data_IF_474769996011
#
_entry.id   IF_474769996011
#
_cell.length_a   1.000
_cell.length_b   1.000
_cell.length_c   1.000
_cell.angle_alpha   90.00
_cell.angle_beta   90.00
_cell.angle_gamma   90.00
#
_symmetry.space_group_name_H-M   'P 1'
#
loop_
_entity.id
_entity.type
_entity.pdbx_description
1 polymer ?
#
# COMPACT_ATOMS: atom_id res chain seq x y z
N UNK A 1 -16.83 -16.04 25.14
CA UNK A 1 -16.21 -15.65 25.38
C UNK A 1 -14.62 -15.10 25.00
N UNK A 2 -13.65 -15.07 24.07
CA UNK A 2 -13.09 -14.72 23.51
C UNK A 2 -13.54 -13.16 22.36
N UNK A 3 -14.84 -13.29 22.02
CA UNK A 3 -14.86 -11.91 21.51
C UNK A 3 -15.14 -10.70 22.45
N UNK A 4 -15.91 -11.18 23.83
CA UNK A 4 -16.12 -10.44 24.45
C UNK A 4 -14.73 -9.89 25.14
N UNK A 5 -14.12 -10.60 25.72
CA UNK A 5 -12.37 -10.46 25.66
C UNK A 5 -11.82 -9.23 24.52
N UNK A 6 -12.06 -9.57 23.62
CA UNK A 6 -11.25 -9.11 22.29
C UNK A 6 -12.00 -7.40 22.18
N UNK A 7 -12.65 -7.36 22.13
CA UNK A 7 -13.74 -6.02 22.56
C UNK A 7 -13.26 -4.83 23.95
N UNK A 8 -13.00 -5.70 24.91
CA UNK A 8 -12.26 -4.90 26.00
C UNK A 8 -10.98 -4.78 26.10
N UNK A 9 -10.50 -4.80 25.02
CA UNK A 9 -8.64 -5.33 25.28
C UNK A 9 -8.08 -3.89 24.31
N UNK A 10 -7.56 -2.75 24.96
CA UNK A 10 -6.71 -1.81 24.37
C UNK A 10 -6.10 -1.89 23.52
N UNK A 11 -4.94 -2.91 23.39
CA UNK A 11 -3.80 -3.52 22.54
C UNK A 11 -4.43 -4.00 21.30
N UNK A 12 -5.42 -4.60 21.21
CA UNK A 12 -6.38 -4.53 19.89
C UNK A 12 -6.94 -3.53 19.23
N UNK A 13 -7.19 -2.50 19.90
CA UNK A 13 -7.84 -1.43 19.09
C UNK A 13 -6.36 -0.38 18.69
N UNK A 14 -5.55 -0.37 19.68
CA UNK A 14 -4.34 -0.08 19.18
C UNK A 14 -4.08 -0.78 17.57
N UNK A 15 -3.95 -2.14 18.12
CA UNK A 15 -3.21 -2.84 16.43
C UNK A 15 -4.41 -2.32 15.13
N UNK A 16 -5.44 -1.99 15.48
CA UNK A 16 -6.91 -1.68 14.95
C UNK A 16 -6.63 -0.41 13.71
N UNK A 17 -6.41 0.51 15.36
CA UNK A 17 -6.01 2.07 14.52
C UNK A 17 -4.97 1.89 13.28
N UNK A 18 -3.82 1.17 13.43
CA UNK A 18 -2.41 1.27 13.16
C UNK A 18 -2.99 0.57 11.69
N UNK A 19 -3.29 -0.55 11.55
CA UNK A 19 -3.74 -1.35 10.24
C UNK A 19 -4.71 -0.05 9.79
N UNK A 20 -6.14 0.05 10.25
CA UNK A 20 -6.41 1.33 9.80
C UNK A 20 -5.97 2.52 8.93
N UNK A 21 -4.84 2.92 9.57
CA UNK A 21 -3.98 4.35 8.86
C UNK A 21 -2.99 3.22 8.02
N UNK A 22 -2.48 2.68 7.89
CA UNK A 22 -1.81 1.83 7.20
C UNK A 22 -3.03 1.89 5.18
N UNK A 23 -3.85 1.55 5.55
CA UNK A 23 -4.53 1.08 4.20
C UNK A 23 -5.53 2.18 4.40
N UNK A 24 -5.32 3.38 5.12
CA UNK A 24 -6.11 4.45 4.87
C UNK A 24 -5.25 5.41 3.84
N UNK A 25 -3.97 5.15 4.10
CA UNK A 25 -2.82 5.68 3.42
C UNK A 25 -2.60 5.00 2.06
N UNK A 26 -2.08 3.54 2.13
CA UNK A 26 -1.77 3.08 1.43
C UNK A 26 -2.52 2.79 0.03
N UNK A 27 -4.00 2.95 0.36
CA UNK A 27 -4.94 2.31 -1.09
C UNK A 27 -4.55 3.60 -1.62
N UNK A 28 -5.10 4.86 -1.40
CA UNK A 28 -5.19 6.11 -2.11
C UNK A 28 -3.77 6.47 -3.22
N UNK A 29 -2.87 6.43 -1.72
CA UNK A 29 -1.48 6.76 -2.33
C UNK A 29 -1.19 5.50 -3.30
N UNK A 30 -1.02 4.11 -3.28
CA UNK A 30 -0.28 3.43 -4.15
C UNK A 30 -1.22 3.40 -5.95
N UNK A 31 -2.70 3.77 -5.10
CA UNK A 31 -3.31 3.74 -6.27
C UNK A 31 -3.15 4.77 -7.34
N UNK A 32 -3.58 6.28 -6.79
CA UNK A 32 -2.93 7.30 -7.35
C UNK A 32 -1.36 7.13 -8.47
N UNK A 33 -0.70 7.02 -7.20
CA UNK A 33 0.79 6.66 -8.05
C UNK A 33 1.16 5.95 -8.95
N UNK A 34 0.42 4.53 -8.83
CA UNK A 34 0.97 3.36 -10.04
C UNK A 34 -0.07 3.90 -11.19
N UNK A 35 -1.38 4.98 -11.10
CA UNK A 35 -1.91 5.46 -11.73
C UNK A 35 -1.38 6.54 -12.94
N UNK A 36 -0.57 7.53 -12.36
CA UNK A 36 -0.38 8.42 -12.50
C UNK A 36 1.66 8.10 -13.31
N UNK A 37 1.88 7.16 -13.09
CA UNK A 37 3.16 6.48 -13.55
C UNK A 37 3.20 5.58 -15.13
N UNK A 38 1.56 4.81 -14.58
CA UNK A 38 0.99 4.23 -16.23
C UNK A 38 0.63 5.23 -16.67
N UNK A 39 -0.06 6.37 -16.74
CA UNK A 39 -0.72 7.45 -17.65
C UNK A 39 1.10 7.91 -18.18
N UNK A 40 1.82 8.25 -17.44
CA UNK A 40 3.40 8.97 -18.14
C UNK A 40 3.97 8.02 -18.82
N UNK A 41 4.25 6.26 -18.47
CA UNK A 41 4.82 5.94 -19.14
C UNK A 41 4.22 5.33 -20.57
N UNK A 42 2.96 5.09 -20.69
CA UNK A 42 2.05 4.87 -21.70
C UNK A 42 2.27 4.66 -22.97
N UNK A 43 2.28 6.11 -23.12
CA UNK A 43 2.35 7.26 -24.14
C UNK A 43 3.91 6.89 -25.07
N UNK A 44 4.93 6.08 -23.81
CA UNK A 44 6.00 6.11 -24.85
C UNK A 44 6.33 4.92 -25.84
N UNK A 45 7.98 5.13 -26.02
CA UNK A 45 7.95 3.79 -27.04
C UNK A 45 8.15 2.61 -26.12
N UNK A 46 8.31 1.64 -26.58
CA UNK A 46 8.00 0.17 -26.34
C UNK A 46 9.51 0.11 -25.32
N UNK A 47 10.52 0.30 -25.34
CA UNK A 47 11.83 0.01 -24.78
C UNK A 47 12.12 0.96 -23.42
N UNK A 48 11.49 2.21 -23.24
CA UNK A 48 11.59 2.69 -22.27
C UNK A 48 10.66 2.35 -21.26
N UNK A 49 9.16 2.28 -21.99
CA UNK A 49 8.31 1.59 -21.67
C UNK A 49 8.31 0.59 -20.46
N UNK A 50 9.33 -0.51 -21.19
CA UNK A 50 9.82 -1.92 -20.30
C UNK A 50 10.67 -1.51 -19.40
N UNK A 51 11.10 -1.09 -19.94
CA UNK A 51 12.88 -0.32 -18.64
C UNK A 51 11.85 0.03 -17.65
N UNK A 52 10.80 0.85 -17.44
CA UNK A 52 10.07 1.51 -16.10
C UNK A 52 9.42 0.78 -15.62
N UNK A 53 8.65 0.16 -16.53
CA UNK A 53 8.03 -1.30 -15.76
C UNK A 53 8.31 -2.14 -15.10
N UNK A 54 9.81 -2.59 -15.68
CA UNK A 54 10.81 -3.26 -14.64
C UNK A 54 11.49 -3.05 -13.49
N UNK A 55 11.66 -1.72 -13.33
CA UNK A 55 12.16 -0.43 -12.55
C UNK A 55 11.36 -0.67 -11.31
N UNK A 56 9.64 -0.77 -11.63
CA UNK A 56 9.14 -0.19 -10.79
C UNK A 56 8.46 -1.99 -10.25
N UNK A 57 8.45 -2.85 -10.85
CA UNK A 57 8.41 -4.44 -10.19
C UNK A 57 9.27 -4.78 -9.63
N UNK A 58 10.67 -4.33 -9.99
CA UNK A 58 11.72 -4.75 -9.17
C UNK A 58 11.30 -5.66 -7.52
N UNK A 59 10.98 -4.22 -6.64
CA UNK A 59 10.42 -4.13 -5.27
C UNK A 59 9.64 -5.29 -5.18
N UNK A 60 8.79 -5.70 -5.74
CA UNK A 60 7.56 -6.35 -5.44
C UNK A 60 7.88 -8.23 -6.12
N UNK A 61 8.98 -8.28 -7.05
CA UNK A 61 9.63 -9.71 -7.06
C UNK A 61 10.37 -9.89 -5.61
N UNK A 62 11.30 -9.26 -5.82
CA UNK A 62 12.33 -8.99 -3.66
C UNK A 62 11.77 -9.98 -3.29
N UNK A 63 12.38 -10.85 -2.40
CA UNK A 63 11.82 -11.63 -1.22
C UNK A 63 11.31 -10.45 -0.20
N UNK A 64 10.78 -10.56 0.62
CA UNK A 64 10.49 -9.60 1.80
C UNK A 64 11.79 -9.15 2.51
N UNK A 65 12.30 -10.91 2.95
CA UNK A 65 13.23 -10.59 3.96
C UNK A 65 14.25 -9.75 3.05
N UNK A 66 14.92 -9.84 2.01
CA UNK A 66 16.26 -9.16 1.19
C UNK A 66 15.37 -7.82 1.48
N UNK A 67 14.03 -7.14 1.30
CA UNK A 67 13.74 -5.81 1.03
C UNK A 67 13.94 -4.89 2.40
N UNK A 68 13.39 -5.64 3.60
CA UNK A 68 13.72 -5.55 5.55
C UNK A 68 14.97 -5.32 5.26
N UNK A 69 15.97 -6.15 4.47
CA UNK A 69 17.82 -5.68 5.41
C UNK A 69 17.80 -4.76 4.62
N UNK A 70 17.66 -4.71 3.51
CA UNK A 70 17.92 -3.07 3.01
C UNK A 70 17.74 -2.02 3.46
N UNK A 71 16.16 -2.16 3.83
CA UNK A 71 15.75 -1.01 4.48
C UNK A 71 15.67 -0.43 5.63
N UNK A 72 15.98 -1.62 6.48
CA UNK A 72 16.44 -1.38 7.87
C UNK A 72 17.92 -0.86 8.03
N UNK A 73 18.72 -1.13 7.10
CA UNK A 73 19.90 -0.23 6.78
C UNK A 73 19.95 1.00 6.46
N UNK A 74 18.88 1.35 6.04
CA UNK A 74 18.75 2.44 4.88
C UNK A 74 18.28 3.51 5.97
N UNK A 75 17.43 3.05 6.94
CA UNK A 75 16.86 3.49 8.04
C UNK A 75 17.45 3.36 9.63
N UNK A 76 18.91 2.98 9.36
CA UNK A 76 19.95 2.90 10.89
C UNK A 76 19.93 4.36 10.93
N UNK A 77 20.05 4.26 12.20
CA UNK A 77 20.01 6.13 12.98
C UNK A 77 21.81 6.45 12.69
N UNK A 78 22.73 5.54 12.63
CA UNK A 78 23.92 6.34 12.65
C UNK A 78 24.49 6.10 11.40
N UNK A 79 24.41 4.75 11.06
CA UNK A 79 24.97 4.67 9.43
C UNK A 79 23.91 4.49 8.18
N UNK A 80 22.75 5.04 8.12
CA UNK A 80 21.57 5.05 7.38
C UNK A 80 21.93 6.34 6.65
N UNK A 81 21.19 6.13 5.82
CA UNK A 81 21.60 7.01 4.34
C UNK A 81 20.52 8.01 4.42
N UNK A 82 19.15 7.71 5.02
CA UNK A 82 18.66 9.08 5.00
C UNK A 82 18.94 9.99 6.26
N UNK A 83 19.65 8.98 7.45
CA UNK A 83 19.87 10.92 8.55
C UNK A 83 21.35 11.12 7.71
N UNK A 84 22.28 10.72 6.90
CA UNK A 84 23.61 11.04 6.39
C UNK A 84 22.94 12.36 5.33
N UNK A 85 21.70 11.87 4.60
CA UNK A 85 21.22 13.01 3.41
C UNK A 85 20.91 14.36 4.07
N UNK A 86 20.10 13.72 5.31
CA UNK A 86 19.34 14.96 6.04
C UNK A 86 19.85 15.83 6.80
N UNK A 87 20.73 15.46 7.09
CA UNK A 87 21.96 15.89 7.77
C UNK A 87 22.98 16.75 6.72
N UNK A 88 23.34 16.06 5.89
CA UNK A 88 23.78 17.18 4.61
C UNK A 88 23.29 18.01 4.04
N UNK A 89 22.14 17.94 3.79
CA UNK A 89 21.20 19.30 3.71
C UNK A 89 20.97 20.17 4.40
N UNK A 90 21.63 19.82 5.89
CA UNK A 90 21.16 20.84 6.92
C UNK A 90 20.14 20.57 7.44
N UNK A 91 18.93 19.85 7.25
CA UNK A 91 17.79 19.96 7.33
C UNK A 91 17.79 19.31 8.88
N UNK A 92 18.86 18.07 9.65
CA UNK A 92 18.55 18.33 10.49
C UNK A 92 20.28 17.75 11.45
N UNK A 93 19.85 18.16 12.48
CA UNK A 93 21.05 18.38 13.62
C UNK A 93 21.97 17.56 14.38
N UNK A 94 20.74 15.95 14.59
CA UNK A 94 20.63 14.99 15.45
C UNK A 94 20.12 13.76 14.61
N UNK A 95 20.66 12.62 14.89
CA UNK A 95 19.87 11.28 14.18
C UNK A 95 18.90 11.07 14.29
N UNK A 96 18.16 10.76 13.58
CA UNK A 96 16.58 10.51 13.95
C UNK A 96 16.64 9.36 14.44
N UNK A 97 16.05 8.46 15.04
CA UNK A 97 15.91 6.71 15.29
C UNK A 97 14.87 6.67 14.97
N UNK A 98 14.78 6.61 13.33
CA UNK A 98 13.35 6.00 12.46
C UNK A 98 12.28 4.95 12.58
N UNK A 99 13.10 4.04 13.37
CA UNK A 99 12.58 2.73 13.47
C UNK A 99 12.18 2.62 14.75
N UNK A 100 12.92 3.46 16.01
CA UNK A 100 13.21 3.42 17.61
C UNK A 100 12.21 4.61 18.12
N UNK A 101 11.37 5.77 16.74
CA UNK A 101 10.62 6.24 17.95
C UNK A 101 8.98 5.96 17.03
N UNK A 102 7.92 5.84 17.95
CA UNK A 102 6.79 5.68 17.70
C UNK A 102 6.32 6.95 16.49
N UNK A 103 6.71 7.79 16.63
CA UNK A 103 6.21 8.67 16.02
C UNK A 103 6.74 8.76 14.13
N UNK A 104 7.08 8.15 14.28
CA UNK A 104 8.08 7.58 12.34
C UNK A 104 8.37 6.36 12.49
N UNK A 105 8.22 5.21 13.00
CA UNK A 105 8.33 3.61 12.92
C UNK A 105 7.00 3.43 12.09
N UNK A 106 6.00 3.95 12.28
CA UNK A 106 4.58 3.57 11.28
C UNK A 106 4.51 4.18 9.65
N UNK A 107 5.00 5.27 9.90
CA UNK A 107 5.14 6.22 8.49
C UNK A 107 6.27 4.89 7.77
N UNK A 108 7.49 4.83 8.22
CA UNK A 108 8.54 4.16 7.60
C UNK A 108 8.43 2.51 6.90
N UNK A 109 7.10 1.86 8.20
CA UNK A 109 6.48 0.80 7.64
C UNK A 109 5.58 1.23 5.92
N UNK A 110 4.79 2.28 6.24
CA UNK A 110 4.14 2.41 5.05
C UNK A 110 4.68 3.00 3.67
N UNK A 111 5.95 3.54 4.26
CA UNK A 111 6.91 3.92 3.10
C UNK A 111 6.90 2.54 2.50
N UNK A 112 7.72 1.55 3.18
CA UNK A 112 8.22 0.51 2.62
C UNK A 112 7.29 -0.36 2.06
N UNK A 113 6.14 -0.66 2.58
CA UNK A 113 4.77 -1.16 2.05
C UNK A 113 4.24 -0.72 0.61
N UNK A 114 4.41 0.64 0.47
CA UNK A 114 4.17 1.43 -0.94
C UNK A 114 5.49 1.38 -2.01
N UNK A 115 6.55 1.28 -1.81
CA UNK A 115 7.52 1.09 -2.44
C UNK A 115 7.51 -0.45 -3.19
N UNK A 116 7.08 -1.33 -2.74
CA UNK A 116 7.10 -2.68 -2.67
C UNK A 116 5.71 -3.16 -3.57
N UNK A 117 4.47 -1.86 -3.64
CA UNK A 117 3.28 -2.56 -3.58
C UNK A 117 2.58 -1.51 -4.95
N UNK A 118 3.49 -1.06 -5.28
CA UNK A 118 3.15 -0.37 -6.51
C UNK A 118 3.16 -0.57 -7.95
N UNK A 119 4.61 -1.73 -7.84
CA UNK A 119 4.93 -2.16 -8.97
C UNK A 119 3.92 -3.18 -10.12
N UNK A 120 2.76 -3.90 -9.51
CA UNK A 120 1.75 -4.64 -10.02
C UNK A 120 0.62 -3.96 -10.55
N UNK A 121 0.24 -2.97 -9.69
CA UNK A 121 -0.83 -2.06 -10.32
C UNK A 121 -0.33 -1.19 -11.35
N UNK A 122 0.91 -0.62 -11.40
CA UNK A 122 1.23 0.13 -12.43
C UNK A 122 1.27 -0.63 -13.89
N UNK A 123 1.72 -1.93 -13.61
CA UNK A 123 1.87 -3.19 -15.18
C UNK A 123 0.30 -3.05 -15.46
N UNK A 124 -0.82 -3.32 -14.42
CA UNK A 124 -2.43 -3.35 -14.63
C UNK A 124 -2.65 -2.27 -15.76
N UNK A 125 -2.58 -1.27 -14.68
CA UNK A 125 -2.73 0.04 -15.45
C UNK A 125 -1.96 1.10 -16.64
N UNK A 126 -1.24 -0.11 -16.99
CA UNK A 126 -0.61 0.35 -18.05
C UNK A 126 -1.03 -0.50 -19.40
N UNK A 127 -1.49 -1.66 -19.43
CA UNK A 127 -2.52 -2.56 -19.88
C UNK A 127 -3.77 -2.23 -20.10
N UNK A 128 -4.15 -1.60 -19.01
CA UNK A 128 -5.91 -1.61 -18.89
C UNK A 128 -5.83 0.18 -19.96
N UNK A 129 -4.89 1.06 -19.64
CA UNK A 129 -4.83 2.01 -20.76
C UNK A 129 -4.37 1.75 -21.93
N UNK A 130 -3.96 0.84 -22.48
CA UNK A 130 -3.20 0.54 -24.04
C UNK A 130 -4.87 -0.04 -24.84
N UNK A 131 -5.75 -0.59 -23.88
CA UNK A 131 -6.84 -0.93 -24.06
C UNK A 131 -7.66 0.16 -24.24
N UNK A 132 -7.55 1.28 -24.13
CA UNK A 132 -8.71 2.17 -24.20
C UNK A 132 -8.61 2.87 -26.24
N UNK A 133 -9.76 2.78 -26.32
CA UNK A 133 -10.17 3.13 -27.78
C UNK A 133 -9.35 4.32 -27.99
N UNK A 134 -8.91 4.16 -28.95
CA UNK A 134 -7.85 5.34 -29.78
C UNK A 134 -8.92 6.05 -30.74
N UNK A 135 -9.82 5.17 -30.98
CA UNK A 135 -10.82 6.26 -32.09
C UNK A 135 -11.47 7.20 -31.15
N UNK A 136 -11.81 6.81 -29.66
CA UNK A 136 -12.44 8.15 -28.68
C UNK A 136 -11.52 9.32 -28.53
N UNK A 137 -9.92 8.42 -28.04
CA UNK A 137 -9.25 9.78 -28.09
C UNK A 137 -8.89 10.70 -29.16
N UNK A 138 -8.94 10.56 -30.47
CA UNK A 138 -8.73 10.61 -31.63
C UNK A 138 -9.63 11.72 -31.82
N UNK A 139 -10.92 11.18 -31.91
CA UNK A 139 -11.89 11.83 -30.97
C UNK A 139 -11.96 13.13 -30.78
N UNK A 140 -11.74 12.90 -29.43
CA UNK A 140 -11.82 14.15 -28.39
C UNK A 140 -10.94 15.42 -28.87
N UNK A 141 -9.16 15.02 -29.65
CA UNK A 141 -8.69 15.74 -30.10
C UNK A 141 -8.93 16.77 -31.05
N UNK A 142 -9.79 16.27 -31.98
CA UNK A 142 -10.25 16.56 -32.84
C UNK A 142 -11.43 17.88 -32.45
N UNK A 143 -12.14 17.27 -31.09
CA UNK A 143 -12.82 18.27 -30.65
C UNK A 143 -12.05 19.36 -29.91
N UNK A 144 -10.88 19.49 -29.97
CA UNK A 144 -9.89 20.04 -29.26
C UNK A 144 -9.94 19.98 -28.04
N UNK A 145 -10.28 18.79 -27.48
CA UNK A 145 -10.10 18.32 -25.85
C UNK A 145 -8.49 18.34 -25.54
N UNK A 146 -8.24 19.04 -24.13
CA UNK A 146 -7.24 18.98 -23.41
C UNK A 146 -6.79 17.63 -23.11
N UNK A 147 -5.42 17.49 -22.98
CA UNK A 147 -4.72 16.11 -22.40
C UNK A 147 -5.41 15.61 -21.20
N UNK A 148 -5.26 16.65 -20.51
CA UNK A 148 -6.43 16.21 -18.94
C UNK A 148 -7.52 16.66 -19.24
N UNK A 149 -8.77 16.93 -19.91
CA UNK A 149 -10.13 16.77 -20.51
C UNK A 149 -9.93 14.69 -20.88
N UNK A 150 -9.47 15.10 -21.60
CA UNK A 150 -9.42 13.56 -22.47
C UNK A 150 -8.82 12.28 -21.16
N UNK A 151 -8.11 12.76 -20.38
CA UNK A 151 -7.69 11.91 -19.11
C UNK A 151 -8.82 11.75 -18.18
N UNK A 152 -9.40 12.53 -17.80
CA UNK A 152 -10.46 12.55 -16.67
C UNK A 152 -11.81 12.00 -17.57
N UNK A 153 -12.22 12.56 -18.88
CA UNK A 153 -13.62 11.82 -19.20
C UNK A 153 -13.46 11.12 -20.02
N UNK A 154 -12.56 10.08 -20.63
CA UNK A 154 -12.16 9.07 -21.40
C UNK A 154 -11.55 7.82 -20.78
N UNK A 155 -9.92 8.48 -20.33
CA UNK A 155 -9.28 7.53 -20.16
C UNK A 155 -9.62 6.92 -18.04
N UNK A 156 -9.69 8.12 -17.51
CA UNK A 156 -10.13 7.43 -16.10
C UNK A 156 -11.16 6.94 -16.13
N UNK A 157 -12.62 7.12 -16.80
CA UNK A 157 -13.89 6.12 -16.54
C UNK A 157 -13.62 4.65 -17.32
N UNK A 158 -12.79 4.54 -18.29
CA UNK A 158 -12.23 3.42 -19.17
C UNK A 158 -11.33 2.36 -17.86
N UNK A 159 -10.60 2.89 -17.23
CA UNK A 159 -9.88 2.16 -16.04
C UNK A 159 -10.47 2.30 -14.94
N UNK A 160 -11.44 2.56 -14.59
CA UNK A 160 -12.35 2.25 -13.47
C UNK A 160 -12.69 1.25 -12.95
N UNK A 161 -12.86 -0.75 -14.14
CA UNK A 161 -12.74 -1.33 -13.04
C UNK A 161 -11.46 -1.82 -12.64
N UNK A 162 -10.27 -1.35 -13.59
CA UNK A 162 -8.80 -2.02 -12.63
C UNK A 162 -8.65 -1.20 -11.63
N UNK A 163 -8.97 0.95 -11.52
CA UNK A 163 -8.76 0.96 -10.35
C UNK A 163 -9.76 0.34 -8.97
N UNK A 164 -10.70 -0.30 -9.02
CA UNK A 164 -11.28 -0.71 -8.21
C UNK A 164 -10.45 -2.33 -7.89
N UNK A 165 -10.55 -3.08 -8.95
CA UNK A 165 -9.24 -4.27 -8.64
C UNK A 165 -8.30 -3.72 -7.46
N UNK A 166 -7.26 -2.39 -8.21
CA UNK A 166 -6.00 -2.50 -7.21
C UNK A 166 -6.67 -1.88 -5.85
N UNK A 167 -7.72 -1.36 -5.65
CA UNK A 167 -7.85 -0.81 -4.47
C UNK A 167 -8.55 -2.03 -3.52
N UNK A 168 -9.17 -2.73 -4.00
CA UNK A 168 -9.49 -4.32 -3.07
C UNK A 168 -8.31 -4.77 -2.85
N UNK A 169 -7.32 -4.92 -3.56
CA UNK A 169 -6.16 -6.03 -3.68
C UNK A 169 -4.98 -5.35 -2.65
N UNK A 170 -4.99 -4.18 -2.96
CA UNK A 170 -4.38 -3.18 -2.13
C UNK A 170 -5.05 -3.16 -0.42
N UNK A 171 -6.46 -2.95 -0.35
CA UNK A 171 -6.79 -3.22 0.97
C UNK A 171 -6.55 -4.30 1.84
N UNK A 172 -6.90 -5.65 1.21
CA UNK A 172 -6.49 -6.64 1.51
C UNK A 172 -4.78 -6.97 1.75
N UNK A 173 -4.21 -7.12 1.09
CA UNK A 173 -2.77 -6.79 1.38
C UNK A 173 -2.23 -6.03 2.54
N UNK A 174 -2.90 -4.68 2.64
CA UNK A 174 -2.77 -3.73 3.67
C UNK A 174 -3.40 -4.39 4.95
N UNK A 175 -4.49 -5.21 4.72
CA UNK A 175 -4.60 -5.60 6.25
C UNK A 175 -4.00 -6.86 6.72
N UNK A 176 -3.87 -7.17 5.86
CA UNK A 176 -2.47 -8.84 6.35
C UNK A 176 -1.25 -8.08 5.93
N UNK A 177 -0.92 -7.27 6.75
CA UNK A 177 0.52 -6.77 7.15
C UNK A 177 0.92 -7.44 7.99
N UNK A 178 2.21 -8.36 8.15
CA UNK A 178 2.62 -9.37 8.48
C UNK A 178 3.95 -8.86 9.02
N UNK A 179 4.44 -9.71 8.04
CA UNK A 179 5.98 -9.49 7.60
C UNK A 179 6.86 -8.50 7.81
N UNK A 180 6.53 -7.52 7.25
CA UNK A 180 7.61 -5.93 7.52
C UNK A 180 7.35 -5.65 8.72
N UNK A 181 5.94 -6.02 9.88
CA UNK A 181 5.97 -5.41 11.12
C UNK A 181 6.73 -6.40 11.99
N UNK A 182 6.67 -8.02 11.47
CA UNK A 182 7.73 -9.05 12.78
C UNK A 182 8.90 -8.50 12.61
N UNK A 183 9.66 -8.15 11.13
CA UNK A 183 11.24 -8.24 10.40
C UNK A 183 11.58 -6.91 11.11
N UNK A 184 11.04 -6.03 10.98
CA UNK A 184 11.25 -4.21 11.05
C UNK A 184 11.28 -4.07 12.64
N UNK A 185 10.22 -4.11 13.36
CA UNK A 185 9.89 -3.41 14.76
C UNK A 185 9.36 -4.45 15.81
N UNK A 186 8.83 -5.55 15.20
CA UNK A 186 8.22 -6.77 15.95
C UNK A 186 6.82 -5.37 16.76
N UNK A 187 6.63 -4.91 15.88
CA UNK A 187 5.24 -4.52 16.42
C UNK A 187 5.79 -3.07 17.86
N UNK A 188 6.74 -3.10 17.91
CA UNK A 188 7.88 -1.70 18.35
C UNK A 188 7.85 -0.10 17.96
N UNK A 189 7.99 0.81 18.71
CA UNK A 189 8.34 0.70 19.81
C UNK A 189 6.89 0.99 20.22
N UNK A 190 6.73 0.25 21.82
CA UNK A 190 5.37 0.38 22.42
C UNK A 190 3.97 -0.13 22.33
N UNK A 191 3.96 -0.89 21.24
CA UNK A 191 3.00 -1.25 20.09
C UNK A 191 2.76 0.08 19.19
N UNK A 192 3.56 0.74 18.96
CA UNK A 192 2.74 1.83 17.86
C UNK A 192 3.05 1.33 16.40
N UNK A 193 3.14 0.42 16.21
CA UNK A 193 3.63 -0.74 14.60
C UNK A 193 2.68 -1.67 14.92
N UNK A 194 1.91 -2.35 16.00
CA UNK A 194 1.69 -3.45 15.61
C UNK A 194 0.11 -3.19 15.53
N UNK A 195 -0.15 -4.39 13.95
CA UNK A 195 -1.59 -4.77 13.42
C UNK A 195 -1.92 -5.44 13.68
N UNK A 196 -3.70 -5.99 13.47
CA UNK A 196 -4.13 -6.85 14.08
C UNK A 196 -3.58 -8.26 13.24
N UNK A 197 -3.04 -8.42 12.27
CA UNK A 197 -2.49 -9.39 11.69
C UNK A 197 -1.28 -10.17 12.54
N UNK A 198 -0.35 -8.91 13.12
CA UNK A 198 0.89 -8.92 13.70
C UNK A 198 0.28 -9.80 15.35
N UNK A 199 -0.83 -9.01 15.57
CA UNK A 199 -1.67 -9.39 16.99
C UNK A 199 -2.17 -10.69 17.22
N UNK A 200 -2.86 -10.96 15.89
CA UNK A 200 -3.25 -12.15 15.67
C UNK A 200 -2.45 -13.58 15.90
N UNK A 201 -1.11 -12.93 15.53
CA UNK A 201 0.17 -14.03 15.07
C UNK A 201 0.61 -14.28 16.62
N UNK A 202 1.09 -13.11 16.98
CA UNK A 202 1.40 -13.09 18.58
C UNK A 202 0.72 -13.78 19.85
N UNK A 203 -0.58 -13.44 20.02
CA UNK A 203 -1.44 -14.67 20.22
C UNK A 203 -1.57 -15.91 19.95
N UNK A 204 -1.49 -16.47 18.61
CA UNK A 204 -1.63 -17.51 18.09
C UNK A 204 -0.07 -18.38 18.57
N UNK A 205 1.18 -17.80 18.31
CA UNK A 205 2.30 -18.72 17.94
C UNK A 205 3.10 -18.10 19.25
N UNK A 206 3.23 -17.06 19.97
CA UNK A 206 4.00 -16.64 21.23
C UNK A 206 3.02 -17.03 22.28
N UNK A 207 1.72 -16.49 22.56
CA UNK A 207 1.49 -16.74 23.41
C UNK A 207 0.28 -18.01 23.43
N UNK A 208 0.01 -19.12 22.43
CA UNK A 208 -0.41 -20.15 22.14
C UNK A 208 -2.03 -19.61 23.11
N UNK A 209 -2.78 -18.71 22.40
CA UNK A 209 -4.02 -18.54 23.06
C UNK A 209 -5.22 -18.82 21.03
N UNK A 210 -4.89 -20.06 20.93
CA UNK A 210 -5.57 -20.37 19.61
C UNK A 210 -6.87 -19.48 19.38
N UNK A 211 -7.96 -19.89 20.47
CA UNK A 211 -9.04 -19.64 20.10
C UNK A 211 -9.48 -18.42 20.24
N UNK A 212 -8.89 -17.05 20.93
CA UNK A 212 -9.09 -15.94 20.79
C UNK A 212 -8.19 -15.39 19.63
N UNK A 213 -6.97 -15.68 19.13
CA UNK A 213 -6.28 -15.71 17.89
C UNK A 213 -7.51 -16.31 16.59
N UNK A 214 -8.25 -17.13 16.67
CA UNK A 214 -9.17 -17.29 15.91
C UNK A 214 -10.27 -16.52 16.04
N UNK A 215 -10.61 -15.71 17.10
CA UNK A 215 -11.77 -14.84 16.85
C UNK A 215 -11.07 -13.10 16.50
N UNK A 216 -9.98 -13.37 16.98
CA UNK A 216 -9.50 -11.82 16.29
C UNK A 216 -9.01 -11.86 14.67
N UNK A 217 -9.13 -13.06 13.99
CA UNK A 217 -8.97 -13.52 12.55
C UNK A 217 -10.43 -13.52 11.62
N UNK A 218 -11.51 -13.91 12.67
CA UNK A 218 -12.63 -14.16 12.27
C UNK A 218 -13.39 -12.57 12.06
N UNK A 219 -13.07 -11.70 13.43
CA UNK A 219 -13.18 -10.19 13.10
C UNK A 219 -12.46 -9.19 12.40
N UNK A 220 -11.32 -9.57 11.75
CA UNK A 220 -10.70 -9.26 11.05
C UNK A 220 -10.56 -9.24 9.17
N UNK A 221 -11.19 -10.61 9.10
CA UNK A 221 -12.39 -11.24 7.75
C UNK A 221 -13.28 -10.59 7.35
N UNK A 222 -14.60 -10.22 8.78
CA UNK A 222 -15.53 -9.23 8.37
C UNK A 222 -15.04 -7.66 8.19
N UNK A 223 -14.11 -7.19 8.60
CA UNK A 223 -13.52 -6.27 8.53
C UNK A 223 -13.25 -6.05 6.89
N UNK A 224 -12.34 -6.45 6.33
CA UNK A 224 -11.48 -7.19 5.49
C UNK A 224 -13.14 -6.92 4.42
N UNK A 225 -14.12 -7.72 4.36
CA UNK A 225 -14.98 -7.81 3.64
C UNK A 225 -16.17 -6.81 3.50
N UNK A 226 -16.06 -5.81 4.82
CA UNK A 226 -16.62 -4.84 4.71
C UNK A 226 -16.10 -3.52 4.08
N UNK A 227 -14.60 -3.70 3.93
CA UNK A 227 -13.98 -2.48 3.40
C UNK A 227 -14.16 -2.81 1.64
N UNK A 228 -13.97 -4.19 1.27
CA UNK A 228 -14.07 -4.39 -0.18
C UNK A 228 -15.34 -4.27 -0.30
N UNK A 229 -16.52 -4.79 0.37
CA UNK A 229 -18.29 -4.42 -0.41
C UNK A 229 -18.39 -3.05 -0.33
N UNK A 230 -17.49 -1.99 0.73
CA UNK A 230 -17.40 -0.40 0.17
C UNK A 230 -16.86 -0.03 -0.62
N UNK A 231 -15.67 -0.36 -1.23
CA UNK A 231 -15.55 -0.10 -2.18
C UNK A 231 -15.89 -0.18 -3.59
N UNK A 232 -16.76 -1.44 -3.40
CA UNK A 232 -17.24 -2.17 -4.67
C UNK A 232 -18.50 -1.13 -4.99
N UNK A 233 -19.21 -0.77 -4.24
CA UNK A 233 -20.50 0.33 -3.82
C UNK A 233 -20.37 1.22 -4.30
N UNK A 234 -19.13 2.29 -3.73
CA UNK A 234 -18.89 3.18 -4.16
C UNK A 234 -18.00 4.00 -5.53
N UNK A 235 -17.68 2.32 -5.93
CA UNK A 235 -16.74 3.24 -7.27
C UNK A 235 -17.62 2.12 -8.41
N UNK A 236 -18.49 1.08 -8.35
CA UNK A 236 -18.97 0.93 -9.03
C UNK A 236 -19.68 1.61 -9.86
N UNK A 237 -19.12 2.28 -10.58
CA UNK A 237 -20.25 3.57 -12.15
C UNK A 237 -20.35 2.68 -12.97
N UNK A 238 -21.78 1.99 -12.91
CA UNK A 238 -22.57 1.24 -13.82
C UNK A 238 -22.22 1.03 -15.36
N UNK A 239 -20.81 0.62 -15.58
CA UNK A 239 -20.20 0.05 -16.81
C UNK A 239 -20.95 -1.08 -17.05
N UNK A 240 -21.93 -1.09 -17.63
CA UNK A 240 -22.65 -2.29 -18.09
C UNK A 240 -21.93 -2.80 -19.71
N UNK A 241 -21.58 -4.13 -19.88
CA UNK A 241 -20.60 -4.18 -20.76
C UNK A 241 -21.16 -4.09 -21.99
#
# INVERSE_FOLDING_TARGET
RNYAELFTTPTFYRALLNTLLIVVVAVPTVTAFSLWVASAITPMHEAPRSFFRCVFYLPAVTGTVAVVVVWKWMFDAYNGIFNWALKSLGIIDQNIMWLGDARFAIWCIILILFTTSVGQPIVLYVAALGNVDRSLVEAAEVDGATKLQTFWKIKWPSVMPTTLYVAIITTINSFQCFALIQLLTSGGPQHSTDTVMYYLYTNAFTLYRYGYANAVGVVLAIIIALFSVLQFKTMNTGVEY
#
